data_IF_757497783217
#
_entry.id   IF_757497783217
#
_cell.length_a   1.000
_cell.length_b   1.000
_cell.length_c   1.000
_cell.angle_alpha   90.00
_cell.angle_beta   90.00
_cell.angle_gamma   90.00
#
_symmetry.space_group_name_H-M   'P 1'
#
loop_
_entity.id
_entity.type
_entity.pdbx_description
1 polymer ?
#
# COMPACT_ATOMS: atom_id res chain seq x y z
N UNK A 1 5.91 -35.03 -29.11
CA UNK A 1 4.97 -35.05 -27.63
C UNK A 1 6.24 -33.82 -27.47
N UNK A 2 5.71 -32.14 -27.72
CA UNK A 2 6.40 -31.29 -27.03
C UNK A 2 6.26 -30.75 -25.88
N UNK A 3 7.27 -30.96 -25.17
CA UNK A 3 7.49 -30.25 -23.70
C UNK A 3 7.00 -29.01 -23.86
N UNK A 4 5.86 -29.16 -22.77
CA UNK A 4 4.51 -27.50 -22.58
C UNK A 4 6.13 -26.81 -21.56
N UNK A 5 6.89 -25.96 -22.15
CA UNK A 5 8.12 -25.54 -21.12
C UNK A 5 7.33 -25.07 -20.07
N UNK A 6 7.45 -25.00 -18.81
CA UNK A 6 7.13 -24.27 -17.83
C UNK A 6 6.82 -22.57 -17.71
N UNK A 7 5.93 -22.00 -17.46
CA UNK A 7 5.40 -20.43 -17.83
C UNK A 7 6.53 -19.87 -17.32
N UNK A 8 7.12 -18.62 -17.77
CA UNK A 8 7.57 -18.01 -17.77
C UNK A 8 6.90 -16.66 -17.56
N UNK A 9 6.74 -15.73 -16.41
CA UNK A 9 5.79 -14.92 -15.87
C UNK A 9 6.25 -13.98 -17.01
N UNK A 10 5.65 -13.30 -17.75
CA UNK A 10 5.77 -11.89 -18.39
C UNK A 10 4.88 -10.63 -18.02
N UNK A 11 3.58 -10.89 -17.83
CA UNK A 11 2.51 -8.94 -17.31
C UNK A 11 1.58 -9.80 -16.62
N UNK A 12 1.31 -8.82 -16.03
CA UNK A 12 -0.19 -9.01 -15.10
C UNK A 12 -1.24 -7.23 -15.68
N UNK A 13 -2.04 -7.82 -15.47
CA UNK A 13 -2.93 -6.54 -15.54
C UNK A 13 -4.03 -6.76 -14.55
N UNK A 14 -4.27 -5.67 -13.43
CA UNK A 14 -5.47 -5.41 -12.87
C UNK A 14 -6.42 -4.96 -13.42
N UNK A 15 -7.68 -5.60 -13.40
CA UNK A 15 -9.20 -5.13 -13.87
C UNK A 15 -9.45 -4.89 -12.57
N UNK A 16 -9.92 -3.52 -12.48
CA UNK A 16 -11.73 -3.78 -11.18
C UNK A 16 -12.98 -3.14 -11.41
N UNK A 17 -14.18 -4.03 -11.59
CA UNK A 17 -15.34 -3.82 -11.67
C UNK A 17 -15.45 -3.98 -13.30
N UNK A 18 -14.57 -4.88 -13.76
CA UNK A 18 -15.04 -5.15 -15.26
C UNK A 18 -15.12 -4.20 -16.88
N UNK A 19 -14.40 -3.45 -16.38
CA UNK A 19 -14.33 -1.98 -16.94
C UNK A 19 -11.95 -1.61 -17.35
N UNK A 20 -12.36 -1.93 -18.60
CA UNK A 20 -11.22 -1.29 -19.15
C UNK A 20 -10.09 0.05 -18.98
N UNK A 21 -11.39 0.75 -18.32
CA UNK A 21 -10.53 1.71 -17.98
C UNK A 21 -10.19 2.29 -16.25
N UNK A 22 -9.99 0.74 -15.83
CA UNK A 22 -10.01 0.58 -14.39
C UNK A 22 -8.75 -0.43 -14.10
N UNK A 23 -7.62 -0.12 -14.90
CA UNK A 23 -6.61 -1.67 -14.88
C UNK A 23 -5.57 -0.65 -14.80
N UNK A 24 -4.80 -1.48 -13.96
CA UNK A 24 -3.39 -0.83 -12.99
C UNK A 24 -2.47 -1.86 -13.59
N UNK A 25 -1.13 -1.80 -14.07
CA UNK A 25 0.13 -2.70 -14.20
C UNK A 25 0.47 -2.87 -12.72
N UNK A 26 0.29 -4.54 -12.76
CA UNK A 26 0.85 -5.17 -11.29
C UNK A 26 2.21 -5.62 -11.77
N UNK A 27 3.76 -5.07 -11.29
CA UNK A 27 4.64 -5.47 -10.81
C UNK A 27 5.29 -7.02 -10.33
N UNK A 28 3.94 -7.31 -9.46
CA UNK A 28 4.03 -8.59 -8.77
C UNK A 28 2.91 -8.84 -7.85
N UNK A 29 2.39 -10.28 -7.49
CA UNK A 29 0.86 -10.54 -7.37
C UNK A 29 1.72 -11.97 -6.38
N UNK A 30 1.04 -11.85 -5.05
CA UNK A 30 0.98 -12.93 -4.28
C UNK A 30 -0.60 -13.27 -3.70
N UNK A 31 -0.59 -14.88 -3.28
CA UNK A 31 -1.53 -14.90 -2.32
C UNK A 31 -3.49 -14.72 -3.40
N UNK A 32 -4.21 -14.48 -2.24
CA UNK A 32 -5.50 -15.11 -2.94
C UNK A 32 -6.03 -16.29 -3.28
N UNK A 33 -5.48 -17.08 -2.12
CA UNK A 33 -5.49 -18.84 -2.75
C UNK A 33 -6.97 -19.39 -1.68
N UNK A 34 -7.81 -20.18 -2.45
CA UNK A 34 -8.59 -20.79 -0.92
C UNK A 34 -7.67 -21.97 -0.19
N UNK A 35 -7.71 -22.11 0.99
CA UNK A 35 -6.90 -22.88 2.34
C UNK A 35 -8.56 -23.67 2.75
N UNK A 36 -7.90 -24.59 2.89
CA UNK A 36 -8.80 -25.99 3.56
C UNK A 36 -7.93 -26.29 5.01
N UNK A 37 -8.72 -25.24 5.62
CA UNK A 37 -8.45 -25.58 7.25
C UNK A 37 -8.35 -27.35 7.65
N UNK A 38 -7.52 -28.02 8.72
CA UNK A 38 -7.76 -29.27 8.73
C UNK A 38 -7.28 -29.61 10.41
N UNK A 39 -8.78 -30.17 10.47
CA UNK A 39 -8.70 -30.68 12.18
C UNK A 39 -7.90 -32.11 12.12
N UNK A 40 -7.41 -32.70 13.45
CA UNK A 40 -6.25 -33.76 13.65
C UNK A 40 -7.18 -34.49 15.05
N UNK A 41 -7.86 -35.37 15.10
CA UNK A 41 -9.02 -36.09 15.89
C UNK A 41 -8.83 -37.59 16.16
N UNK A 42 -8.31 -37.97 17.61
CA UNK A 42 -7.53 -39.17 18.02
C UNK A 42 -9.36 -39.67 18.59
N UNK A 43 -8.71 -41.15 17.85
CA UNK A 43 -9.92 -41.92 17.99
C UNK A 43 -9.93 -42.97 18.48
N UNK A 44 -10.35 -43.29 19.87
CA UNK A 44 -10.11 -44.79 20.52
C UNK A 44 -8.97 -44.51 21.39
N UNK A 45 -8.91 -46.01 21.86
CA UNK A 45 -8.02 -46.20 23.07
C UNK A 45 -6.05 -46.14 21.56
N UNK A 46 -6.42 -46.63 20.58
CA UNK A 46 -5.23 -47.34 19.61
C UNK A 46 -4.62 -45.95 19.01
N UNK A 47 -4.51 -45.34 19.32
CA UNK A 47 -3.95 -43.40 19.06
C UNK A 47 -3.67 -44.21 17.76
N UNK A 48 -4.84 -43.93 16.73
CA UNK A 48 -5.64 -43.59 15.72
C UNK A 48 -5.99 -42.18 15.50
N UNK A 49 -5.80 -41.40 14.69
CA UNK A 49 -5.80 -40.27 14.01
C UNK A 49 -6.57 -40.02 12.65
N UNK A 50 -7.48 -39.29 12.70
CA UNK A 50 -8.62 -39.01 11.59
C UNK A 50 -8.35 -37.37 11.34
N UNK A 51 -7.52 -37.30 10.34
CA UNK A 51 -7.63 -35.66 10.13
C UNK A 51 -8.69 -35.48 8.75
N UNK A 52 -9.54 -34.82 8.93
CA UNK A 52 -10.65 -34.54 8.30
C UNK A 52 -10.73 -32.81 8.05
N UNK A 53 -11.04 -32.14 6.80
CA UNK A 53 -11.22 -30.73 6.41
C UNK A 53 -12.31 -30.14 7.33
N UNK A 54 -12.11 -28.52 7.87
CA UNK A 54 -13.50 -27.99 8.49
C UNK A 54 -13.67 -26.70 8.10
N UNK A 55 -12.88 -26.14 7.82
CA UNK A 55 -13.05 -24.58 7.38
C UNK A 55 -12.73 -24.28 5.81
N UNK A 56 -13.54 -23.54 5.66
CA UNK A 56 -12.36 -22.99 4.00
C UNK A 56 -11.76 -21.54 4.57
N UNK A 57 -11.09 -21.29 4.02
CA UNK A 57 -10.56 -19.96 4.32
C UNK A 57 -9.75 -19.16 2.65
N UNK A 58 -9.91 -17.97 2.49
CA UNK A 58 -9.49 -16.87 1.39
C UNK A 58 -8.83 -16.58 2.06
N UNK A 59 -7.40 -16.69 1.43
CA UNK A 59 -5.91 -15.95 1.77
C UNK A 59 -5.93 -14.50 1.30
N UNK A 60 -5.66 -13.59 1.57
CA UNK A 60 -4.98 -12.24 1.32
C UNK A 60 -4.58 -12.10 -0.29
N UNK A 61 -5.03 -11.34 -0.93
CA UNK A 61 -4.33 -10.84 -2.08
C UNK A 61 -3.75 -10.03 -2.32
N UNK A 62 -2.25 -9.31 -2.32
CA UNK A 62 -1.25 -8.48 -2.66
C UNK A 62 -0.30 -8.51 -3.66
N UNK A 63 -0.64 -6.98 -3.95
CA UNK A 63 -0.11 -6.62 -5.42
C UNK A 63 0.70 -5.75 -5.14
N UNK A 64 1.55 -5.41 -5.87
CA UNK A 64 2.39 -4.18 -5.73
C UNK A 64 2.19 -3.53 -7.42
N UNK A 65 1.29 -2.22 -7.40
CA UNK A 65 0.73 -1.45 -8.29
C UNK A 65 1.76 -0.44 -9.06
N UNK A 66 2.02 -0.09 -9.87
CA UNK A 66 2.49 1.39 -10.02
C UNK A 66 1.61 2.28 -10.53
N UNK A 67 2.22 3.41 -10.90
CA UNK A 67 0.35 4.35 -10.69
C UNK A 67 0.27 4.68 -11.82
N UNK A 68 0.60 4.09 -13.08
CA UNK A 68 0.09 3.97 -14.38
C UNK A 68 -1.12 3.41 -14.33
N UNK A 69 -2.44 4.27 -14.64
CA UNK A 69 -3.72 4.03 -14.78
C UNK A 69 -3.85 3.37 -13.23
N UNK A 70 -3.53 4.03 -12.50
CA UNK A 70 -4.05 3.89 -10.57
C UNK A 70 -4.81 4.19 -10.35
N UNK A 71 -5.97 5.13 -11.27
CA UNK A 71 -6.79 6.55 -10.59
C UNK A 71 -8.23 5.61 -9.89
N UNK A 72 -8.35 4.65 -10.37
CA UNK A 72 -9.53 4.32 -9.88
C UNK A 72 -9.19 3.70 -8.43
N UNK A 73 -7.97 2.82 -8.56
CA UNK A 73 -7.50 2.50 -7.28
C UNK A 73 -7.39 3.62 -5.71
N UNK A 74 -6.64 4.58 -6.38
CA UNK A 74 -7.05 5.51 -5.41
C UNK A 74 -7.56 6.29 -4.89
N UNK A 75 -8.87 6.35 -6.00
CA UNK A 75 -10.08 7.02 -5.45
C UNK A 75 -10.99 5.74 -4.64
N UNK A 76 -10.26 4.32 -4.51
CA UNK A 76 -10.84 3.14 -4.20
C UNK A 76 -10.43 3.11 -2.04
N UNK A 77 -8.89 3.24 -2.75
CA UNK A 77 -7.79 3.91 -1.51
C UNK A 77 -8.57 4.81 -0.49
N UNK A 78 -8.53 5.60 -1.06
CA UNK A 78 -8.97 7.28 -0.71
C UNK A 78 -10.47 6.89 0.44
N UNK A 79 -11.33 6.39 -0.39
CA UNK A 79 -13.09 6.38 0.02
C UNK A 79 -12.81 5.13 0.92
N UNK A 80 -11.70 4.30 1.09
CA UNK A 80 -11.68 3.10 2.56
C UNK A 80 -10.79 3.88 3.58
N UNK A 81 -10.09 4.85 3.69
CA UNK A 81 -9.69 5.75 4.20
C UNK A 81 -10.65 6.87 5.52
N UNK A 82 -11.26 7.24 4.44
CA UNK A 82 -12.90 7.64 4.60
C UNK A 82 -13.90 6.94 5.34
N UNK A 83 -13.58 5.82 5.64
CA UNK A 83 -14.66 4.84 6.17
C UNK A 83 -16.02 4.66 5.41
N UNK A 84 -15.61 5.11 4.03
CA UNK A 84 -16.82 4.69 3.03
C UNK A 84 -16.37 3.55 2.28
N UNK A 85 -16.50 2.22 3.23
CA UNK A 85 -15.85 1.23 2.81
C UNK A 85 -16.84 0.34 2.05
N UNK A 86 -16.02 0.53 0.08
CA UNK A 86 -16.61 0.21 -0.99
C UNK A 86 -16.06 -1.52 -1.31
N UNK A 87 -16.80 -2.48 -1.41
CA UNK A 87 -16.74 -3.86 -2.02
C UNK A 87 -16.57 -4.04 -3.79
N UNK A 88 -15.21 -4.56 -4.01
CA UNK A 88 -15.14 -4.56 -5.57
C UNK A 88 -14.82 -5.94 -5.83
N UNK A 89 -15.18 -6.10 -6.75
CA UNK A 89 -14.65 -7.24 -8.06
C UNK A 89 -13.84 -7.03 -8.88
N UNK A 90 -12.98 -8.07 -8.82
CA UNK A 90 -11.60 -7.40 -10.11
C UNK A 90 -10.84 -9.05 -10.34
N UNK A 91 -10.13 -9.00 -10.93
CA UNK A 91 -9.34 -9.79 -11.99
C UNK A 91 -8.00 -9.42 -12.44
N UNK A 92 -7.15 -10.68 -11.93
CA UNK A 92 -5.75 -10.31 -12.49
C UNK A 92 -5.75 -11.47 -13.39
N UNK A 93 -5.16 -10.77 -14.62
CA UNK A 93 -4.59 -11.51 -15.63
C UNK A 93 -3.39 -11.88 -15.83
N UNK A 94 -2.77 -12.92 -15.61
CA UNK A 94 -1.39 -13.63 -16.07
C UNK A 94 -0.97 -13.89 -17.24
N UNK A 95 -0.36 -12.65 -18.24
CA UNK A 95 -0.15 -12.81 -19.75
C UNK A 95 1.60 -13.09 -19.75
N UNK A 96 1.68 -14.10 -21.02
CA UNK A 96 2.87 -14.39 -21.44
C UNK A 96 3.61 -13.52 -21.70
N UNK A 97 4.84 -13.58 -22.33
CA UNK A 97 5.74 -12.39 -23.13
C UNK A 97 4.94 -11.73 -24.66
N UNK A 98 4.08 -12.42 -24.94
CA UNK A 98 3.21 -11.82 -26.29
C UNK A 98 1.83 -11.48 -25.60
N UNK A 99 1.98 -10.86 -24.75
CA UNK A 99 0.31 -10.73 -23.92
C UNK A 99 -0.61 -11.25 -23.87
N UNK A 100 -0.06 -12.56 -23.88
CA UNK A 100 -1.64 -13.61 -24.39
C UNK A 100 -1.87 -14.10 -22.94
N UNK A 101 -3.47 -13.67 -22.52
CA UNK A 101 -3.29 -14.41 -21.10
C UNK A 101 -3.61 -15.97 -20.97
N UNK A 102 -2.98 -16.41 -20.20
CA UNK A 102 -2.65 -17.87 -19.57
C UNK A 102 -3.39 -18.20 -18.48
N UNK A 103 -3.40 -17.20 -17.12
CA UNK A 103 -4.49 -17.97 -15.93
C UNK A 103 -4.90 -16.18 -15.66
N UNK A 104 -5.90 -16.51 -15.22
CA UNK A 104 -6.81 -15.24 -14.59
C UNK A 104 -7.52 -15.68 -12.84
N UNK A 105 -7.05 -14.63 -12.28
CA UNK A 105 -7.30 -15.21 -11.11
C UNK A 105 -8.37 -13.88 -10.13
N UNK A 106 -9.62 -14.12 -10.48
CA UNK A 106 -11.03 -13.19 -9.86
C UNK A 106 -10.99 -13.34 -8.66
N UNK A 107 -11.34 -12.33 -8.26
CA UNK A 107 -11.36 -12.11 -6.64
C UNK A 107 -12.87 -11.04 -6.60
N UNK A 108 -13.81 -11.56 -5.62
CA UNK A 108 -15.24 -11.03 -5.30
C UNK A 108 -15.16 -10.22 -4.14
N UNK A 109 -16.09 -9.63 -4.05
CA UNK A 109 -16.45 -8.49 -2.70
C UNK A 109 -15.38 -8.28 -2.26
N UNK A 110 -14.13 -8.19 -2.64
CA UNK A 110 -12.94 -7.70 -1.93
C UNK A 110 -13.19 -6.22 -1.24
N UNK A 111 -12.22 -6.06 0.36
CA UNK A 111 -11.92 -4.91 0.84
C UNK A 111 -10.53 -4.83 1.14
N UNK A 112 -10.33 -3.19 0.76
CA UNK A 112 -8.62 -3.20 0.95
C UNK A 112 -8.45 -3.36 2.65
N UNK A 113 -7.45 -4.61 2.62
CA UNK A 113 -6.90 -4.22 4.20
C UNK A 113 -5.31 -3.58 4.43
N UNK A 114 -4.51 -3.40 3.20
CA UNK A 114 -3.60 -2.69 3.62
C UNK A 114 -3.30 -1.64 2.54
N UNK A 115 -2.75 -0.41 2.33
CA UNK A 115 -2.17 0.21 1.64
C UNK A 115 -0.84 0.75 2.22
N UNK A 116 0.07 0.09 1.64
CA UNK A 116 1.84 0.28 2.01
C UNK A 116 2.24 1.04 1.12
N UNK A 117 2.80 2.27 1.50
CA UNK A 117 4.11 3.04 0.34
C UNK A 117 5.35 2.97 0.44
N UNK A 118 6.12 2.56 -0.79
CA UNK A 118 7.43 2.16 -0.33
C UNK A 118 7.95 3.42 0.46
N UNK A 119 9.81 2.97 0.60
CA UNK A 119 10.41 3.81 1.15
C UNK A 119 10.81 5.33 -0.22
N UNK A 120 10.48 6.00 0.43
CA UNK A 120 10.71 7.57 -0.35
C UNK A 120 12.30 8.05 -0.15
N UNK A 121 13.51 8.04 -0.79
CA UNK A 121 15.03 8.46 -0.68
C UNK A 121 15.33 9.44 -2.14
N UNK A 122 15.70 10.76 -1.66
CA UNK A 122 15.90 11.63 -2.49
C UNK A 122 17.18 11.29 -3.47
N UNK A 123 17.92 9.68 -3.07
CA UNK A 123 19.51 9.65 -3.66
C UNK A 123 18.32 8.58 -4.31
N UNK A 124 17.52 7.62 -4.56
CA UNK A 124 16.81 6.38 -5.12
C UNK A 124 16.58 7.17 -6.74
N UNK A 125 17.23 6.05 -7.79
CA UNK A 125 16.55 6.35 -9.08
C UNK A 125 15.36 5.06 -9.42
N UNK A 126 14.95 4.20 -8.44
CA UNK A 126 14.15 3.50 -9.10
C UNK A 126 12.68 3.52 -8.83
N UNK A 127 12.12 3.13 -9.74
CA UNK A 127 10.45 3.51 -9.75
C UNK A 127 9.77 2.97 -7.98
N UNK A 128 8.90 3.55 -8.27
CA UNK A 128 8.11 3.50 -6.90
C UNK A 128 6.78 2.60 -7.17
N UNK A 129 6.51 1.89 -6.11
CA UNK A 129 5.19 1.01 -6.38
C UNK A 129 4.51 0.93 -5.08
N UNK A 130 3.06 1.18 -5.31
CA UNK A 130 2.21 0.99 -4.18
C UNK A 130 1.84 -0.66 -3.67
N UNK A 131 2.33 -1.32 -2.77
CA UNK A 131 1.74 -2.34 -2.60
C UNK A 131 -0.03 -2.35 -1.08
N UNK A 132 -1.01 -3.61 -2.47
CA UNK A 132 -2.14 -3.35 -2.03
C UNK A 132 -2.32 -4.53 -1.64
N UNK A 133 -2.75 -4.86 -0.54
CA UNK A 133 -3.36 -5.71 0.00
C UNK A 133 -5.15 -5.92 0.00
N UNK A 134 -5.30 -6.62 -0.44
CA UNK A 134 -6.82 -7.13 -1.15
C UNK A 134 -7.87 -8.17 -0.13
N UNK A 135 -8.56 -8.58 0.36
CA UNK A 135 -9.21 -9.22 1.45
C UNK A 135 -10.82 -9.20 0.62
N UNK A 136 -10.50 -10.69 -0.40
CA UNK A 136 -11.60 -11.01 -1.12
C UNK A 136 -12.55 -11.75 -0.05
N UNK A 137 -14.04 -11.79 -0.21
CA UNK A 137 -14.86 -12.58 0.23
C UNK A 137 -14.65 -14.29 -0.17
N UNK A 138 -14.33 -13.96 -2.14
CA UNK A 138 -14.77 -15.45 -2.65
C UNK A 138 -13.37 -15.01 -3.64
N UNK A 139 -12.83 -15.89 -4.36
CA UNK A 139 -11.94 -16.45 -5.26
C UNK A 139 -12.06 -17.27 -6.65
N UNK A 140 -12.02 -17.34 -7.37
CA UNK A 140 -12.00 -17.95 -8.61
C UNK A 140 -11.19 -18.23 -9.35
N UNK A 141 -10.40 -18.92 -10.07
CA UNK A 141 -9.26 -19.37 -10.78
C UNK A 141 -9.43 -20.30 -12.36
N UNK A 142 -9.09 -19.27 -13.24
CA UNK A 142 -9.49 -20.00 -14.72
C UNK A 142 -7.86 -20.15 -15.49
N UNK A 143 -8.24 -21.40 -16.31
CA UNK A 143 -7.65 -20.97 -17.38
C UNK A 143 -7.78 -19.47 -18.28
N UNK A 144 -6.34 -19.24 -18.75
CA UNK A 144 -6.76 -18.17 -20.06
C UNK A 144 -7.03 -18.79 -21.11
N UNK A 145 -7.75 -18.04 -22.19
CA UNK A 145 -8.00 -18.29 -23.38
C UNK A 145 -6.95 -18.17 -24.61
N UNK A 146 -5.74 -17.32 -24.30
CA UNK A 146 -4.97 -16.83 -25.36
C UNK A 146 -5.85 -15.35 -25.46
N UNK A 147 -6.61 -14.90 -25.01
CA UNK A 147 -7.02 -13.35 -25.19
C UNK A 147 -5.69 -12.41 -25.06
N UNK A 148 -5.91 -11.36 -26.15
CA UNK A 148 -4.62 -10.78 -26.31
C UNK A 148 -4.64 -9.95 -24.98
N UNK A 149 -4.28 -9.51 -23.68
CA UNK A 149 -4.61 -8.68 -22.74
C UNK A 149 -3.81 -6.87 -23.15
N UNK A 150 -4.97 -6.48 -23.95
CA UNK A 150 -4.51 -4.97 -24.48
C UNK A 150 -4.73 -4.26 -23.25
N UNK A 151 -4.64 -3.94 -21.98
CA UNK A 151 -4.21 -2.53 -21.60
C UNK A 151 -3.52 -1.61 -22.42
N UNK A 152 -4.39 -0.42 -22.13
CA UNK A 152 -3.92 0.89 -23.07
C UNK A 152 -2.53 1.01 -22.84
N UNK A 153 -1.16 0.62 -22.98
CA UNK A 153 0.10 0.12 -22.64
C UNK A 153 0.75 1.57 -23.66
N UNK A 154 0.00 2.06 -24.50
CA UNK A 154 0.76 3.52 -25.06
C UNK A 154 0.71 4.90 -24.88
N UNK A 155 0.08 5.24 -23.09
CA UNK A 155 0.08 6.04 -22.83
C UNK A 155 1.12 6.92 -22.15
N UNK A 156 1.75 8.19 -22.69
CA UNK A 156 2.84 8.08 -21.88
C UNK A 156 3.07 8.00 -19.96
N UNK A 157 3.71 7.01 -19.99
CA UNK A 157 4.07 6.54 -18.68
C UNK A 157 4.33 7.60 -17.78
N UNK A 158 3.35 8.60 -16.82
CA UNK A 158 3.93 9.26 -16.06
C UNK A 158 5.01 8.57 -14.94
N UNK A 159 5.99 8.61 -15.29
CA UNK A 159 6.98 7.55 -14.29
C UNK A 159 7.15 8.08 -12.59
N UNK A 160 6.48 7.55 -11.52
CA UNK A 160 6.69 7.79 -10.26
C UNK A 160 8.25 6.79 -9.66
N UNK A 161 8.84 8.15 -8.84
CA UNK A 161 10.11 7.64 -8.73
C UNK A 161 10.36 7.74 -7.24
N UNK A 162 10.80 6.97 -6.02
CA UNK A 162 10.58 6.93 -5.13
C UNK A 162 11.44 8.41 -4.94
N UNK A 163 11.95 9.17 -5.23
CA UNK A 163 12.86 10.55 -5.40
C UNK A 163 12.52 11.30 -5.44
N UNK A 164 11.05 11.44 -6.13
CA UNK A 164 10.01 12.13 -6.26
C UNK A 164 9.41 12.83 -5.60
N UNK A 165 9.58 13.46 -4.51
CA UNK A 165 8.46 13.61 -3.18
C UNK A 165 8.94 14.96 -2.22
N UNK A 166 8.05 15.61 -1.88
CA UNK A 166 8.17 16.76 -0.70
C UNK A 166 7.10 16.68 0.53
N UNK A 167 7.88 16.43 1.78
CA UNK A 167 7.17 16.57 2.77
C UNK A 167 6.99 18.09 3.13
N UNK A 168 5.79 18.39 3.63
CA UNK A 168 5.50 20.01 4.16
C UNK A 168 4.61 19.95 5.51
N UNK A 169 5.54 20.27 6.68
CA UNK A 169 4.35 20.47 7.81
C UNK A 169 4.17 22.14 8.10
N UNK A 170 3.54 22.09 8.89
CA UNK A 170 2.72 23.88 8.79
C UNK A 170 4.06 24.51 9.89
N UNK A 171 4.56 25.20 9.87
CA UNK A 171 5.66 25.93 10.71
C UNK A 171 6.59 25.03 10.77
N UNK A 172 7.11 24.50 10.13
CA UNK A 172 8.43 23.25 10.11
C UNK A 172 9.32 23.52 8.83
N UNK A 173 10.25 23.83 9.09
CA UNK A 173 11.37 23.60 7.45
C UNK A 173 11.34 22.43 7.54
N UNK A 174 10.84 21.67 6.63
CA UNK A 174 11.22 20.13 6.19
C UNK A 174 11.62 20.13 4.51
N UNK A 175 12.04 21.20 3.83
CA UNK A 175 12.52 21.61 2.72
C UNK A 175 13.69 20.67 2.29
N UNK A 176 14.44 20.31 3.40
CA UNK A 176 15.38 19.22 3.47
C UNK A 176 15.69 17.94 4.00
N UNK A 177 13.87 17.46 4.05
CA UNK A 177 13.72 15.99 4.53
C UNK A 177 14.81 15.47 2.59
N UNK A 178 15.07 13.91 3.54
CA UNK A 178 15.83 13.36 2.19
C UNK A 178 15.28 12.05 2.35
N UNK A 179 14.68 11.46 3.34
CA UNK A 179 14.34 9.84 2.97
C UNK A 179 12.96 10.01 3.62
N UNK A 180 11.99 9.45 3.85
CA UNK A 180 10.59 8.95 4.47
C UNK A 180 10.76 7.04 4.44
N UNK A 181 11.01 6.80 5.44
CA UNK A 181 11.05 4.99 5.56
C UNK A 181 9.15 4.53 4.78
N UNK A 182 9.00 3.40 4.63
CA UNK A 182 8.42 2.55 4.21
C UNK A 182 7.19 3.26 5.20
N UNK A 183 5.78 2.91 4.87
CA UNK A 183 4.75 3.45 5.57
C UNK A 183 3.27 2.52 5.49
N UNK A 184 2.48 1.91 5.96
CA UNK A 184 1.27 1.28 5.56
C UNK A 184 -0.08 1.84 6.61
N UNK A 185 -0.93 2.18 5.38
CA UNK A 185 -2.19 2.13 6.77
C UNK A 185 -2.78 1.21 6.70
N UNK A 186 -3.39 0.73 7.37
CA UNK A 186 -4.15 -0.77 7.83
C UNK A 186 -5.45 -0.70 8.11
N UNK A 187 -6.70 -1.65 7.58
CA UNK A 187 -7.76 -1.78 7.87
C UNK A 187 -8.08 -3.09 8.36
N UNK A 188 -8.48 -3.24 9.85
CA UNK A 188 -8.78 -4.29 10.22
C UNK A 188 -10.04 -4.54 9.61
N UNK A 189 -10.14 -6.35 9.10
CA UNK A 189 -11.37 -6.74 8.83
C UNK A 189 -11.59 -7.87 9.38
N UNK A 190 -12.82 -8.27 10.06
CA UNK A 190 -13.14 -9.08 11.30
C UNK A 190 -14.08 -10.07 9.69
N UNK A 191 -14.19 -11.44 10.19
CA UNK A 191 -15.35 -12.54 9.89
C UNK A 191 -16.43 -12.54 10.05
N UNK A 192 -17.13 -12.33 9.98
CA UNK A 192 -18.86 -12.46 10.40
C UNK A 192 -19.15 -14.05 9.83
N UNK A 193 -19.64 -15.31 10.20
CA UNK A 193 -20.06 -16.56 9.85
C UNK A 193 -21.37 -15.84 9.87
N UNK A 194 -22.22 -16.04 8.85
CA UNK A 194 -23.76 -15.83 8.93
C UNK A 194 -24.50 -17.49 8.47
N UNK A 195 -25.07 -17.69 9.41
CA UNK A 195 -25.91 -18.79 9.07
C UNK A 195 -25.17 -20.20 8.35
N UNK A 196 -25.59 -20.66 7.21
CA UNK A 196 -25.45 -22.22 6.72
C UNK A 196 -24.12 -21.58 5.51
N UNK A 197 -23.92 -20.48 4.76
CA UNK A 197 -23.00 -19.60 4.13
C UNK A 197 -21.29 -20.37 4.53
N UNK A 198 -20.83 -20.85 3.17
CA UNK A 198 -19.37 -21.72 3.25
C UNK A 198 -18.07 -20.32 3.59
N UNK A 199 -18.65 -19.70 3.37
CA UNK A 199 -17.67 -18.25 3.03
C UNK A 199 -17.95 -17.01 4.23
N UNK A 200 -17.12 -16.66 5.16
CA UNK A 200 -17.50 -15.92 6.34
C UNK A 200 -17.67 -14.16 5.49
N UNK A 201 -18.85 -13.69 5.83
CA UNK A 201 -19.11 -12.16 5.60
C UNK A 201 -17.67 -11.41 6.17
N UNK A 202 -17.15 -10.24 5.37
CA UNK A 202 -15.52 -9.76 5.99
C UNK A 202 -16.17 -8.29 6.13
N UNK A 203 -16.34 -7.97 7.64
CA UNK A 203 -16.70 -6.50 8.05
C UNK A 203 -15.73 -5.41 8.33
N UNK A 204 -15.47 -4.15 7.85
CA UNK A 204 -14.40 -3.40 7.72
C UNK A 204 -14.39 -3.03 9.99
N UNK A 205 -13.05 -2.47 10.24
CA UNK A 205 -13.70 -2.10 11.74
C UNK A 205 -12.46 -0.82 11.59
N UNK A 206 -11.73 -0.96 12.60
CA UNK A 206 -10.07 0.26 13.20
C UNK A 206 -10.23 0.32 11.80
N UNK A 207 -9.10 1.89 11.32
CA UNK A 207 -8.27 2.35 10.17
C UNK A 207 -7.00 2.64 11.47
N UNK A 208 -5.70 2.30 10.93
CA UNK A 208 -4.43 2.03 11.79
C UNK A 208 -4.11 3.15 10.63
N UNK A 209 -3.76 4.40 11.05
CA UNK A 209 -2.73 5.11 10.42
C UNK A 209 -1.14 5.14 10.78
N UNK A 210 0.05 5.14 10.21
CA UNK A 210 1.33 5.04 10.76
C UNK A 210 1.71 6.08 11.16
N UNK A 211 3.00 5.64 12.14
CA UNK A 211 3.75 6.61 12.74
C UNK A 211 4.75 7.00 10.95
N UNK A 212 4.85 8.01 11.00
CA UNK A 212 6.26 8.22 9.79
C UNK A 212 7.51 8.11 10.47
N UNK A 213 8.13 7.81 9.93
CA UNK A 213 10.22 7.62 10.06
C UNK A 213 10.82 8.94 9.00
N UNK A 214 10.66 10.17 9.49
CA UNK A 214 11.55 10.90 8.78
C UNK A 214 12.84 11.21 8.49
N UNK A 215 13.95 11.02 8.06
CA UNK A 215 15.34 11.67 7.68
C UNK A 215 15.32 12.88 6.80
N UNK A 216 16.58 13.86 7.76
CA UNK A 216 17.00 15.42 6.76
C UNK A 216 17.89 15.59 7.25
N UNK A 217 19.04 16.41 7.08
CA UNK A 217 20.26 16.96 7.25
C UNK A 217 19.80 17.56 8.44
N UNK A 218 21.05 17.61 9.36
CA UNK A 218 21.35 17.89 11.10
C UNK A 218 21.42 19.38 10.73
N UNK A 219 21.91 19.73 9.93
CA UNK A 219 22.46 21.32 9.34
C UNK A 219 20.79 22.66 9.41
N UNK A 220 19.78 21.43 8.91
CA UNK A 220 18.78 22.19 8.72
C UNK A 220 17.33 22.11 9.53
N UNK A 221 17.87 21.11 10.49
CA UNK A 221 16.93 20.62 11.32
C UNK A 221 16.75 21.63 12.52
N UNK A 222 17.18 22.88 13.01
CA UNK A 222 16.85 23.35 13.80
C UNK A 222 15.44 23.85 14.23
N UNK A 223 14.41 23.99 13.27
CA UNK A 223 13.40 24.15 13.29
C UNK A 223 12.35 22.98 14.29
N UNK A 224 12.80 21.71 13.41
CA UNK A 224 12.05 20.27 14.09
C UNK A 224 13.04 19.85 15.54
N UNK A 225 14.26 20.41 15.95
CA UNK A 225 14.20 20.27 17.31
C UNK A 225 13.82 21.10 18.02
N UNK A 226 13.45 22.08 17.85
CA UNK A 226 12.79 23.14 18.60
C UNK A 226 11.07 22.68 19.03
N UNK A 227 10.79 22.34 17.89
CA UNK A 227 9.40 21.57 17.94
C UNK A 227 9.53 20.64 18.99
N UNK A 228 10.77 19.49 18.73
CA UNK A 228 10.41 18.45 19.64
C UNK A 228 10.64 18.48 20.78
N UNK A 229 11.68 19.93 20.72
CA UNK A 229 11.70 20.25 22.27
C UNK A 229 10.74 20.86 22.86
N UNK A 230 9.80 21.85 22.50
CA UNK A 230 8.65 22.18 23.04
C UNK A 230 7.30 21.13 23.32
N UNK A 231 7.22 20.07 22.45
CA UNK A 231 6.20 19.25 22.02
C UNK A 231 6.81 18.38 23.32
N UNK A 232 7.56 17.52 22.89
CA UNK A 232 8.40 16.49 23.64
C UNK A 232 8.38 17.08 25.10
N UNK A 233 9.50 17.52 25.32
CA UNK A 233 10.72 17.42 26.30
C UNK A 233 9.77 18.55 27.17
N UNK A 234 9.29 19.51 26.82
CA UNK A 234 8.84 20.64 27.79
C UNK A 234 7.64 20.59 27.97
N UNK A 235 6.87 19.07 27.34
CA UNK A 235 5.45 18.05 27.42
C UNK A 235 3.75 19.35 27.59
N UNK A 236 4.27 20.44 26.08
CA UNK A 236 3.10 21.10 25.62
C UNK A 236 2.18 20.49 24.66
N UNK A 237 2.35 18.92 24.76
CA UNK A 237 1.38 18.15 23.64
C UNK A 237 -0.03 18.43 24.37
N UNK A 238 -0.38 18.96 25.33
CA UNK A 238 -1.55 19.19 25.55
C UNK A 238 -2.31 20.54 25.08
N UNK A 239 -1.60 21.61 24.60
CA UNK A 239 -1.98 23.06 24.20
C UNK A 239 -2.75 23.00 22.80
N UNK A 240 -3.67 24.17 22.93
CA UNK A 240 -4.48 23.99 21.99
C UNK A 240 -3.62 24.02 20.51
N UNK A 241 -3.67 23.31 19.52
CA UNK A 241 -2.75 23.57 18.57
C UNK A 241 -1.52 23.12 18.67
N UNK A 242 -1.11 22.27 19.62
CA UNK A 242 -0.04 21.62 19.58
C UNK A 242 0.22 20.66 18.59
N UNK A 243 -0.76 20.41 18.04
CA UNK A 243 -0.55 19.22 16.86
C UNK A 243 -0.60 19.91 15.58
N UNK A 244 0.22 19.95 14.04
CA UNK A 244 0.31 20.46 13.13
C UNK A 244 -0.60 19.80 11.51
N UNK A 245 -0.50 20.74 10.85
CA UNK A 245 -1.09 19.77 9.98
C UNK A 245 -0.03 19.46 8.92
N UNK A 246 -0.06 19.02 7.64
CA UNK A 246 0.89 18.61 6.55
C UNK A 246 0.14 18.16 5.30
N UNK A 247 1.55 17.44 4.68
CA UNK A 247 1.16 17.01 3.87
C UNK A 247 2.29 16.19 3.06
N UNK A 248 2.48 15.15 2.03
CA UNK A 248 3.04 13.99 1.47
C UNK A 248 2.73 14.13 0.23
N UNK A 249 3.64 15.01 -0.87
CA UNK A 249 3.51 15.15 -2.11
C UNK A 249 4.39 14.38 -2.97
N UNK A 250 3.44 13.80 -4.20
CA UNK A 250 4.42 12.73 -4.99
C UNK A 250 4.63 13.29 -6.08
N UNK A 251 5.42 13.62 -7.03
CA UNK A 251 5.49 14.38 -7.99
C UNK A 251 5.76 13.48 -9.51
N UNK A 252 6.27 14.34 -10.35
CA UNK A 252 6.49 13.72 -11.38
C UNK A 252 8.33 14.09 -11.32
N UNK A 253 9.24 13.18 -12.07
CA UNK A 253 10.38 13.39 -11.92
C UNK A 253 11.03 14.26 -12.45
N UNK A 254 10.63 15.34 -13.38
CA UNK A 254 11.16 16.82 -13.32
C UNK A 254 10.91 17.86 -11.93
N UNK A 255 9.71 17.25 -11.14
CA UNK A 255 9.00 18.05 -10.08
C UNK A 255 8.47 19.17 -10.24
N UNK A 256 7.76 19.23 -11.49
CA UNK A 256 7.03 20.60 -11.36
C UNK A 256 5.71 19.80 -11.55
N UNK A 257 4.69 18.62 -11.51
CA UNK A 257 3.64 18.30 -11.43
C UNK A 257 3.46 17.52 -9.83
N UNK A 258 2.50 17.40 -9.15
CA UNK A 258 1.88 16.76 -8.17
C UNK A 258 1.33 15.64 -8.80
N UNK A 259 1.56 14.63 -8.90
CA UNK A 259 1.16 13.43 -9.20
C UNK A 259 -0.37 13.08 -8.27
N UNK A 260 0.04 12.90 -7.17
CA UNK A 260 -1.07 12.69 -6.20
C UNK A 260 -0.35 13.13 -4.59
N UNK A 261 -1.12 13.48 -3.63
CA UNK A 261 -0.83 14.17 -2.37
C UNK A 261 -1.61 13.51 -1.14
N UNK A 262 -1.24 12.83 0.07
CA UNK A 262 -1.27 12.50 0.80
C UNK A 262 -1.33 13.49 1.95
N UNK A 263 -2.65 14.42 2.67
CA UNK A 263 -2.59 15.05 3.47
C UNK A 263 -2.51 14.35 4.78
N UNK A 264 -2.05 15.55 5.95
CA UNK A 264 -1.62 15.07 7.26
C UNK A 264 -2.45 15.53 8.03
N UNK A 265 -3.22 14.83 8.82
CA UNK A 265 -3.44 15.43 9.87
C UNK A 265 -3.47 15.04 11.46
N UNK A 266 -3.32 16.23 11.98
CA UNK A 266 -3.13 15.78 13.47
C UNK A 266 -1.73 15.22 13.65
N UNK A 267 -0.79 15.65 13.16
CA UNK A 267 0.56 15.71 13.56
C UNK A 267 1.23 15.88 14.43
N UNK A 268 1.94 15.01 15.14
CA UNK A 268 2.82 15.67 16.72
C UNK A 268 4.58 14.89 16.61
N UNK A 269 5.07 15.12 16.59
CA UNK A 269 6.17 14.75 16.89
C UNK A 269 7.23 13.63 18.00
N UNK A 270 7.49 12.54 17.65
CA UNK A 270 7.08 11.42 18.81
C UNK A 270 9.09 11.16 18.91
N UNK A 271 9.47 11.56 18.56
CA UNK A 271 10.93 11.24 18.58
C UNK A 271 11.87 11.96 17.34
N UNK A 272 13.37 12.35 18.45
CA UNK A 272 14.00 12.86 17.74
C UNK A 272 15.66 12.12 17.59
N UNK A 273 16.05 11.64 17.07
CA UNK A 273 17.08 10.70 17.08
C UNK A 273 18.65 11.40 15.86
N UNK A 274 19.50 11.26 16.31
CA UNK A 274 20.81 11.93 15.50
C UNK A 274 21.36 10.08 15.41
N UNK A 275 21.70 9.36 13.76
CA UNK A 275 22.04 8.02 14.01
C UNK A 275 23.57 8.32 14.27
N UNK A 276 24.21 7.16 14.73
CA UNK A 276 25.45 6.95 14.80
C UNK A 276 26.30 7.27 13.60
N UNK A 277 27.17 7.88 13.90
CA UNK A 277 28.39 8.77 13.29
C UNK A 277 29.99 8.23 13.72
N UNK A 278 30.39 7.70 12.37
CA UNK A 278 31.74 7.72 12.87
C UNK A 278 33.00 8.64 12.71
N UNK A 279 33.48 8.86 13.54
CA UNK A 279 34.78 10.28 13.35
C UNK A 279 35.46 10.14 12.13
N UNK A 280 35.83 11.11 11.43
CA UNK A 280 36.92 11.16 9.76
C UNK A 280 35.76 10.73 8.77
N UNK A 281 34.83 10.78 8.93
CA UNK A 281 34.12 10.23 7.79
C UNK A 281 32.88 11.25 7.02
N UNK A 282 34.02 11.90 5.54
CA UNK A 282 33.24 13.32 4.84
C UNK A 282 31.60 12.76 5.06
N UNK A 283 30.66 12.68 5.96
CA UNK A 283 29.01 12.26 5.42
C UNK A 283 28.47 13.43 6.12
N UNK A 284 27.52 13.60 5.21
CA UNK A 284 26.02 14.72 5.66
C UNK A 284 25.87 14.34 7.17
N UNK A 285 25.99 14.88 8.17
CA UNK A 285 25.05 14.43 9.38
C UNK A 285 23.91 14.28 9.04
N UNK A 286 23.28 13.63 9.79
CA UNK A 286 21.77 13.33 9.41
C UNK A 286 20.88 13.61 10.61
N UNK A 287 19.70 13.50 10.91
CA UNK A 287 18.53 13.49 11.66
C UNK A 287 17.69 12.56 11.37
N UNK A 288 16.66 12.01 12.24
CA UNK A 288 16.06 10.59 12.21
C UNK A 288 14.54 11.54 13.29
N UNK A 289 13.85 11.87 12.90
CA UNK A 289 12.45 12.05 13.56
C UNK A 289 11.43 11.19 13.48
N UNK A 290 10.35 10.78 14.65
CA UNK A 290 9.38 10.00 13.87
C UNK A 290 7.97 11.02 14.29
N UNK A 291 6.81 11.14 13.60
CA UNK A 291 5.93 11.61 13.75
C UNK A 291 4.71 10.39 13.63
N UNK A 292 3.82 11.14 15.04
CA UNK A 292 2.68 10.17 14.93
C UNK A 292 1.76 10.97 14.00
N UNK A 293 0.63 10.54 12.85
CA UNK A 293 -0.25 10.94 12.27
C UNK A 293 -1.65 10.44 12.82
N UNK A 294 -2.79 11.52 13.46
CA UNK A 294 -4.06 11.50 13.63
C UNK A 294 -5.07 10.44 12.55
N UNK A 295 -4.75 11.38 11.28
CA UNK A 295 -5.36 11.04 9.91
C UNK A 295 -4.85 11.22 8.81
N UNK A 296 -5.12 10.32 7.85
CA UNK A 296 -4.33 10.27 6.98
C UNK A 296 -5.66 10.56 5.46
N UNK A 297 -5.44 11.39 4.53
CA UNK A 297 -6.56 11.81 3.45
C UNK A 297 -5.66 11.52 2.08
N UNK A 298 -6.23 10.85 1.29
CA UNK A 298 -5.89 11.06 -0.15
C UNK A 298 -6.30 12.37 -1.13
N UNK A 299 -5.70 13.33 -1.87
CA UNK A 299 -6.34 13.97 -2.31
C UNK A 299 -6.73 14.10 -3.78
N UNK A 300 -7.29 14.66 -4.68
CA UNK A 300 -7.75 14.67 -6.19
C UNK A 300 -7.22 15.57 -6.66
N UNK A 301 -6.59 16.69 -6.41
CA UNK A 301 -6.11 17.79 -7.33
C UNK A 301 -4.97 17.20 -7.66
N UNK A 302 -4.27 16.33 -7.81
CA UNK A 302 -3.21 15.59 -8.81
C UNK A 302 -3.45 14.97 -10.15
N UNK A 303 -1.96 15.30 -10.71
CA UNK A 303 -2.21 15.28 -12.38
C UNK A 303 -2.81 13.93 -12.54
N UNK A 304 -2.85 13.10 -12.27
CA UNK A 304 -3.50 11.48 -11.91
C UNK A 304 -5.18 11.88 -12.41
N UNK A 305 -5.56 12.33 -11.14
CA UNK A 305 -7.13 13.06 -11.97
C UNK A 305 -7.47 11.33 -10.96
N UNK A 306 -8.54 11.65 -9.72
CA UNK A 306 -9.48 10.55 -9.35
C UNK A 306 -10.65 11.00 -10.10
N UNK A 307 -11.18 10.53 -10.90
CA UNK A 307 -12.52 10.14 -11.64
C UNK A 307 -12.76 8.47 -12.08
#
# INVERSE_FOLDING_TARGET
MTTRRAYTTGHFALDIDGNALRTAHIKSVEGGHVKLNSVDEQMGQDNLRIKHGTSLEVEPLTCEIGLSQANYLLWWIKKSWRKEFARHNGSITHADFQYKAQFVHQFFDALIEETQFPTLDSQSKDPAYLKVKFRPERVDMKRGGGESVSGSFGGKQKLWLSSAFRLTIDGVDTSKVSRIDAFSVKQGIKPIASGPARFPELVPTKIEFPDLSVTMSLQYADQVLDWYHQYVIDGKMNQTKAEKQGALEFLTPDRQEVLFRINLYDVGIKSFQIPKVEANQDQIKRCKFELYVGYMDLDNDGALGLE
#
